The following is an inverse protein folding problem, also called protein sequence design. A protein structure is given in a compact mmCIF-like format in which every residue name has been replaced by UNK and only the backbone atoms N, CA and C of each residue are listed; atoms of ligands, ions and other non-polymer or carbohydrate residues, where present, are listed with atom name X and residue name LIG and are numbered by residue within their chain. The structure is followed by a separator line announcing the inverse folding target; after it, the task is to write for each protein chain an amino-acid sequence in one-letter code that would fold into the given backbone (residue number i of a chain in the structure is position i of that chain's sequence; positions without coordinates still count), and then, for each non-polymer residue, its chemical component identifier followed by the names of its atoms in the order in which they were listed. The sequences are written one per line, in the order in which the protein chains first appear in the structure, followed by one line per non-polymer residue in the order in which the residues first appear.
data_IF_273266605112
#
_entry.id   IF_273266605112
#
_cell.length_a   1.000
_cell.length_b   1.000
_cell.length_c   1.000
_cell.angle_alpha   90.00
_cell.angle_beta   90.00
_cell.angle_gamma   90.00
#
_symmetry.space_group_name_H-M   'P 1'
#
loop_
_entity.id
_entity.type
_entity.pdbx_description
1 polymer ?
#
# COMPACT_ATOMS: atom_id res chain seq x y z
N UNK A 1 -0.08 -4.96 -1.13
CA UNK A 1 -1.26 -5.90 -1.75
C UNK A 1 -1.28 -7.26 -3.14
N UNK A 2 -1.87 -8.00 -3.39
CA UNK A 2 -1.24 -8.94 -4.22
C UNK A 2 -1.59 -10.55 -3.73
N UNK A 3 -0.88 -11.52 -4.45
CA UNK A 3 -0.58 -11.19 -5.74
C UNK A 3 -1.71 -10.72 -7.28
N UNK A 4 -1.60 -10.04 -8.17
CA UNK A 4 -2.52 -9.32 -9.01
C UNK A 4 -2.46 -10.16 -10.48
N UNK A 5 -3.26 -10.51 -11.45
CA UNK A 5 -2.41 -10.53 -12.81
C UNK A 5 -1.36 -9.96 -13.06
N UNK A 6 0.03 -10.29 -14.02
CA UNK A 6 0.79 -9.92 -14.59
C UNK A 6 0.22 -8.18 -15.26
N UNK A 7 1.06 -7.14 -14.90
CA UNK A 7 0.32 -6.24 -15.96
C UNK A 7 2.19 -5.65 -15.84
N UNK A 8 2.52 -5.36 -17.16
CA UNK A 8 3.65 -4.52 -17.53
C UNK A 8 5.17 -5.32 -16.54
N UNK A 9 5.12 -6.80 -15.57
CA UNK A 9 5.63 -6.93 -15.13
C UNK A 9 5.68 -7.11 -13.71
N UNK A 10 4.46 -6.53 -13.17
CA UNK A 10 4.29 -5.85 -11.59
C UNK A 10 3.18 -7.21 -11.85
N UNK A 11 3.19 -7.27 -10.05
CA UNK A 11 2.47 -8.22 -9.39
C UNK A 11 1.71 -7.79 -8.18
N UNK A 12 2.07 -6.86 -7.63
CA UNK A 12 2.06 -6.33 -6.37
C UNK A 12 1.66 -4.62 -6.17
N UNK A 13 0.64 -4.07 -5.59
CA UNK A 13 1.00 -2.96 -4.88
C UNK A 13 0.91 -2.61 -4.02
N UNK A 14 2.21 -1.61 -3.70
CA UNK A 14 1.99 -0.88 -2.08
C UNK A 14 1.41 -0.09 -2.50
N UNK A 15 1.09 0.25 -1.00
CA UNK A 15 -0.05 1.29 -0.75
C UNK A 15 0.18 2.07 0.63
N UNK A 16 0.38 3.41 1.01
CA UNK A 16 0.11 3.79 1.69
C UNK A 16 -0.59 5.08 1.91
N UNK A 17 -1.33 5.03 3.42
CA UNK A 17 -2.54 5.70 3.31
C UNK A 17 -2.25 6.96 4.57
N UNK A 18 -2.31 7.74 4.50
CA UNK A 18 -1.77 9.10 5.58
C UNK A 18 -3.67 8.55 6.17
N UNK A 19 -3.30 8.58 7.75
CA UNK A 19 -4.33 8.41 8.39
C UNK A 19 -5.47 9.93 8.53
N UNK A 20 -4.95 11.46 8.60
CA UNK A 20 -5.20 12.26 8.78
C UNK A 20 -6.20 12.69 7.83
N UNK A 21 -5.01 13.13 6.52
CA UNK A 21 -5.68 13.59 5.78
C UNK A 21 -6.07 12.85 4.64
N UNK A 22 -6.11 11.75 4.82
CA UNK A 22 -6.67 10.60 4.05
C UNK A 22 -5.60 10.78 2.64
N UNK A 23 -4.80 10.89 2.26
CA UNK A 23 -3.41 11.24 1.48
C UNK A 23 -3.28 9.21 0.73
N UNK A 24 -3.12 9.31 -0.26
CA UNK A 24 -2.75 7.98 -0.59
C UNK A 24 -1.66 7.77 -1.48
N UNK A 25 -0.64 6.97 -1.71
CA UNK A 25 0.59 6.83 -1.81
C UNK A 25 0.51 5.60 -2.34
N UNK A 26 0.64 5.23 -3.50
CA UNK A 26 0.49 3.64 -4.64
C UNK A 26 1.63 3.72 -5.74
N UNK A 27 2.03 2.38 -5.48
CA UNK A 27 3.05 2.38 -6.81
C UNK A 27 3.12 0.15 -6.76
N UNK A 28 3.09 0.07 -7.96
CA UNK A 28 3.08 -1.14 -9.09
C UNK A 28 4.94 -1.69 -8.51
N UNK A 29 4.49 -2.89 -7.99
CA UNK A 29 5.75 -3.60 -8.47
C UNK A 29 6.08 -5.23 -8.76
N UNK A 30 7.09 -5.52 -8.86
CA UNK A 30 7.06 -7.01 -9.29
C UNK A 30 7.72 -8.02 -8.40
N UNK A 31 7.66 -7.59 -7.11
CA UNK A 31 7.75 -8.31 -5.47
C UNK A 31 7.35 -7.47 -4.59
N UNK A 32 6.95 -8.26 -3.13
CA UNK A 32 6.41 -7.43 -2.51
C UNK A 32 7.85 -7.91 -1.31
N UNK A 33 9.22 -7.74 -1.67
CA UNK A 33 10.65 -8.06 -0.47
C UNK A 33 10.56 -6.58 -0.34
N UNK A 34 11.13 -6.89 1.18
CA UNK A 34 11.94 -6.12 1.99
C UNK A 34 12.16 -4.86 1.54
N UNK A 35 13.43 -4.87 0.72
CA UNK A 35 13.99 -4.40 0.32
C UNK A 35 13.40 -2.96 -0.69
N UNK A 36 12.06 -3.48 -1.38
CA UNK A 36 11.52 -3.10 -2.24
C UNK A 36 10.15 -2.08 -1.51
N UNK A 37 9.77 -2.50 -0.05
CA UNK A 37 9.09 -1.81 0.87
C UNK A 37 9.96 -0.63 1.35
N UNK A 38 11.22 -0.82 1.76
CA UNK A 38 12.21 0.34 2.54
C UNK A 38 12.03 1.22 1.26
N UNK A 39 12.81 0.85 0.14
CA UNK A 39 12.59 1.96 -1.03
C UNK A 39 11.27 2.78 -0.88
N UNK A 40 10.50 2.06 -0.99
CA UNK A 40 9.01 2.69 -1.27
C UNK A 40 8.97 3.92 0.12
N UNK A 41 8.83 3.57 1.23
CA UNK A 41 9.55 4.19 2.13
C UNK A 41 9.58 5.37 2.42
N UNK A 42 11.10 5.24 1.86
CA UNK A 42 11.97 6.44 2.07
C UNK A 42 11.47 7.03 0.76
N UNK A 43 11.65 7.05 -0.29
CA UNK A 43 11.03 7.60 -1.46
C UNK A 43 9.68 7.91 -1.89
N UNK A 44 9.07 7.38 -1.24
CA UNK A 44 7.61 8.05 -1.95
C UNK A 44 7.15 8.68 -0.50
N UNK A 45 7.28 8.01 0.54
CA UNK A 45 6.57 8.90 2.31
C UNK A 45 7.86 9.67 2.80
N UNK A 46 9.06 9.55 3.15
CA UNK A 46 10.20 10.18 4.14
C UNK A 46 10.54 11.27 3.23
N UNK A 47 10.80 11.18 2.08
CA UNK A 47 11.75 12.12 1.47
C UNK A 47 10.36 13.22 0.68
N UNK A 48 9.38 12.61 0.77
CA UNK A 48 7.87 13.76 0.40
C UNK A 48 7.52 14.60 1.30
N UNK A 49 7.44 13.41 2.48
CA UNK A 49 6.33 14.38 3.62
C UNK A 49 6.79 14.35 4.84
N UNK A 50 8.52 13.97 4.91
CA UNK A 50 9.27 13.79 6.07
C UNK A 50 8.87 12.61 7.26
N UNK A 51 9.62 12.09 8.60
CA UNK A 51 9.72 11.12 8.65
C UNK A 51 7.65 11.03 9.63
N UNK A 52 7.01 9.93 9.29
CA UNK A 52 6.29 9.49 10.24
C UNK A 52 6.59 9.47 11.44
N UNK A 53 5.20 9.86 12.51
CA UNK A 53 5.63 9.41 14.06
C UNK A 53 5.02 7.61 14.42
N UNK A 54 4.47 7.19 13.38
CA UNK A 54 4.43 6.03 13.45
C UNK A 54 3.96 5.61 11.97
N UNK A 55 4.05 4.19 11.36
CA UNK A 55 4.14 3.36 10.45
C UNK A 55 3.30 1.75 11.02
N UNK A 56 2.02 1.65 10.04
CA UNK A 56 1.26 0.38 10.05
C UNK A 56 1.15 -0.56 9.39
N UNK A 57 1.53 -1.74 9.42
CA UNK A 57 1.27 -2.57 8.33
C UNK A 57 0.34 -3.72 8.55
N UNK A 58 -0.08 -4.17 7.20
CA UNK A 58 -1.06 -5.09 7.22
C UNK A 58 -0.90 -6.73 7.50
N UNK A 59 0.89 -7.12 7.56
CA UNK A 59 1.04 -8.36 7.34
C UNK A 59 1.65 -8.94 8.42
N UNK A 60 1.99 -7.66 9.71
CA UNK A 60 2.37 -7.96 10.86
C UNK A 60 2.50 -6.81 11.89
N UNK A 61 2.99 -6.92 13.45
CA UNK A 61 2.93 -5.38 14.10
C UNK A 61 4.77 -5.50 14.06
N UNK A 62 5.22 -4.79 13.21
CA UNK A 62 6.66 -4.69 13.04
C UNK A 62 6.28 -3.38 14.11
N UNK A 63 6.52 -3.31 15.29
CA UNK A 63 6.52 -2.40 16.68
C UNK A 63 7.80 -1.02 16.37
N UNK A 64 7.37 0.23 15.24
CA UNK A 64 7.74 1.24 16.24
C UNK A 64 6.27 1.24 16.71
N UNK A 65 6.23 1.65 17.98
CA UNK A 65 4.90 1.96 18.42
C UNK A 65 5.57 2.53 20.23
N UNK A 66 4.96 3.89 20.13
CA UNK A 66 4.58 4.76 21.25
C UNK A 66 3.08 4.49 21.36
N UNK A 67 2.65 4.11 22.50
CA UNK A 67 1.67 3.77 23.02
C UNK A 67 0.74 4.73 22.53
N UNK A 68 -0.49 4.68 21.58
CA UNK A 68 -2.17 5.03 21.84
C UNK A 68 -2.87 3.85 20.96
N UNK A 69 -3.31 2.69 21.69
CA UNK A 69 -3.77 1.61 20.70
C UNK A 69 -4.93 2.02 19.85
N UNK A 70 -4.82 2.47 18.31
CA UNK A 70 -6.08 2.32 17.17
C UNK A 70 -6.12 1.07 16.64
N UNK A 71 -7.52 0.65 16.85
CA UNK A 71 -7.70 -0.64 15.95
C UNK A 71 -8.06 0.01 14.65
N UNK A 72 -7.11 -0.04 13.50
CA UNK A 72 -6.54 0.62 12.56
C UNK A 72 -6.59 -0.20 11.20
N UNK A 73 -6.63 -1.65 11.33
CA UNK A 73 -6.22 -2.55 10.29
C UNK A 73 -8.02 -2.30 9.52
N UNK A 74 -9.09 -1.99 10.33
CA UNK A 74 -10.45 -2.52 10.10
C UNK A 74 -10.87 -1.31 8.71
N UNK A 75 -9.99 -0.13 8.32
CA UNK A 75 -10.23 0.93 7.72
C UNK A 75 -9.18 0.51 6.43
N UNK A 76 -8.14 0.57 7.15
CA UNK A 76 -6.97 0.17 5.92
C UNK A 76 -7.82 -1.47 4.86
N UNK A 77 -8.02 -2.04 5.91
CA UNK A 77 -8.86 -3.22 4.72
C UNK A 77 -9.91 -2.99 3.86
N UNK A 78 -10.99 -2.18 4.65
CA UNK A 78 -11.99 -1.05 4.08
C UNK A 78 -11.03 -0.51 2.54
N UNK A 79 -10.27 0.46 2.86
CA UNK A 79 -9.80 0.72 1.52
C UNK A 79 -9.02 0.14 0.28
N UNK A 80 -8.39 -0.64 0.89
CA UNK A 80 -8.16 -2.11 -0.12
C UNK A 80 -8.70 -2.54 -0.49
N UNK A 81 -10.22 -2.80 -0.19
CA UNK A 81 -10.81 -3.67 -0.76
C UNK A 81 -11.52 -2.30 -1.88
N UNK A 82 -11.62 -1.11 -1.70
CA UNK A 82 -12.67 -0.24 -1.95
C UNK A 82 -11.36 -0.12 -3.37
N UNK A 83 -10.36 -0.26 -3.43
CA UNK A 83 -9.04 0.05 -4.37
C UNK A 83 -8.95 -1.07 -5.38
N UNK A 84 -9.40 -2.73 -4.49
CA UNK A 84 -9.71 -3.90 -5.37
C UNK A 84 -10.99 -3.94 -6.30
N UNK A 85 -11.81 -3.23 -5.78
CA UNK A 85 -12.92 -3.17 -7.29
C UNK A 85 -12.85 -1.55 -7.82
N UNK A 86 -12.09 -0.93 -7.52
CA UNK A 86 -11.93 0.02 -8.24
C UNK A 86 -11.23 -0.40 -9.85
N UNK A 87 -9.96 -1.06 -9.53
CA UNK A 87 -8.95 -1.36 -10.12
C UNK A 87 -9.78 -3.10 -11.24
N UNK A 88 -10.51 -3.67 -10.36
CA UNK A 88 -11.59 -4.36 -11.50
C UNK A 88 -12.21 -4.07 -11.98
N UNK A 89 -12.78 -2.88 -12.15
CA UNK A 89 -13.94 -1.94 -12.82
C UNK A 89 -13.22 -0.89 -14.07
N UNK A 90 -11.28 -1.05 -13.69
CA UNK A 90 -11.25 0.18 -14.54
C UNK A 90 -10.30 -0.61 -15.82
N UNK A 91 -9.87 -2.50 -15.27
CA UNK A 91 -8.85 -3.23 -16.09
C UNK A 91 -9.47 -3.48 -17.15
N UNK A 92 -9.02 -3.46 -18.54
CA UNK A 92 -9.50 -3.42 -19.68
C UNK A 92 -10.15 -5.51 -19.15
N UNK A 93 -11.21 -5.93 -20.17
CA UNK A 93 -11.24 -7.52 -19.78
C UNK A 93 -10.17 -8.73 -19.80
N UNK A 94 -9.14 -8.38 -20.50
CA UNK A 94 -7.82 -9.13 -20.23
C UNK A 94 -7.12 -9.14 -19.31
N UNK A 95 -7.36 -8.20 -18.15
CA UNK A 95 -6.84 -7.51 -17.09
C UNK A 95 -5.45 -7.12 -16.63
N UNK A 96 -4.76 -6.89 -17.79
CA UNK A 96 -3.12 -6.96 -17.64
C UNK A 96 -2.50 -5.55 -18.13
N UNK A 97 -3.70 -4.60 -17.79
CA UNK A 97 -3.27 -2.96 -18.18
C UNK A 97 -3.57 -2.16 -16.78
N UNK A 98 -3.94 -2.96 -15.31
CA UNK A 98 -4.12 -1.96 -13.98
C UNK A 98 -2.72 -1.48 -13.37
N UNK A 99 -1.13 -1.64 -13.43
CA UNK A 99 -0.36 -1.44 -13.05
C UNK A 99 0.09 -0.30 -13.75
#
# INVERSE_FOLDING_TARGET
MGPFPISNGNAYILLAIDYVSRWVEGKATKTNNAKVVVDFVKSNIFCKFGVSKAIISDQGMHQITTAYHPNTNGQVEVFNREIRKLLQKMVSPSRNDWS
#
